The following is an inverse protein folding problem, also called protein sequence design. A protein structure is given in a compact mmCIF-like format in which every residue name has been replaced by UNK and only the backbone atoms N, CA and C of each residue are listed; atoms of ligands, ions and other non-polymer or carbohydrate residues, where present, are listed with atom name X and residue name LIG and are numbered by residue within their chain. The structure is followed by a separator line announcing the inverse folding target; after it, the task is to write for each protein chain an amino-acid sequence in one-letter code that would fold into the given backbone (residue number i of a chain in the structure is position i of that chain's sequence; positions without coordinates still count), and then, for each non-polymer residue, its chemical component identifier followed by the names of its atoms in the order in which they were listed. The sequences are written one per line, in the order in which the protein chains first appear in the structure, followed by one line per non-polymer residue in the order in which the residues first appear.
data_IF_740344564361
#
_entry.id   IF_740344564361
#
_cell.length_a   1.000
_cell.length_b   1.000
_cell.length_c   1.000
_cell.angle_alpha   90.00
_cell.angle_beta   90.00
_cell.angle_gamma   90.00
#
_symmetry.space_group_name_H-M   'P 1'
#
loop_
_entity.id
_entity.type
_entity.pdbx_description
1 polymer ?
#
# COMPACT_ATOMS: atom_id res chain seq x y z
N UNK A 1 -37.33 87.74 35.96
CA UNK A 1 -36.42 87.14 36.27
C UNK A 1 -36.68 85.16 35.35
N UNK A 2 -36.19 85.47 34.36
CA UNK A 2 -35.20 84.93 34.03
C UNK A 2 -34.59 83.30 34.82
N UNK A 3 -34.14 82.14 34.37
CA UNK A 3 -33.85 81.78 32.65
C UNK A 3 -34.80 80.42 32.68
N UNK A 4 -35.09 79.76 31.55
CA UNK A 4 -34.45 79.04 30.94
C UNK A 4 -33.14 79.00 30.45
N UNK A 5 -32.08 77.86 30.25
CA UNK A 5 -32.37 76.47 29.57
C UNK A 5 -31.74 75.50 30.50
N UNK A 6 -31.15 74.34 30.20
CA UNK A 6 -30.85 73.29 29.06
C UNK A 6 -31.45 71.86 29.11
N UNK A 7 -31.75 71.33 28.52
CA UNK A 7 -31.35 69.92 28.13
C UNK A 7 -29.97 69.62 27.93
N UNK A 8 -29.66 68.55 28.86
CA UNK A 8 -28.17 68.23 28.19
C UNK A 8 -28.57 66.43 28.77
N UNK A 9 -28.74 65.53 27.57
CA UNK A 9 -28.45 64.55 26.81
C UNK A 9 -27.78 63.35 27.64
N UNK A 10 -28.65 62.37 27.26
CA UNK A 10 -28.60 60.84 27.46
C UNK A 10 -27.09 60.80 26.58
N UNK A 11 -26.16 60.93 26.93
CA UNK A 11 -24.86 60.34 26.78
C UNK A 11 -25.31 58.53 26.53
N UNK A 12 -25.49 58.12 25.25
CA UNK A 12 -25.90 56.90 24.82
C UNK A 12 -24.44 55.90 25.33
N UNK A 13 -25.00 54.72 26.19
CA UNK A 13 -24.18 53.72 26.07
C UNK A 13 -23.78 53.43 24.50
N UNK A 14 -22.32 53.44 24.84
CA UNK A 14 -21.82 53.35 23.23
C UNK A 14 -22.25 51.74 23.20
N UNK A 15 -22.19 51.36 21.62
CA UNK A 15 -22.88 49.82 21.54
C UNK A 15 -21.51 49.31 21.91
N UNK A 16 -21.25 48.13 23.00
CA UNK A 16 -20.05 47.37 22.92
C UNK A 16 -20.00 46.60 21.39
N UNK A 17 -18.48 47.50 21.15
CA UNK A 17 -18.45 47.31 19.55
C UNK A 17 -18.40 45.47 19.70
N UNK A 18 -19.40 44.92 18.41
CA UNK A 18 -19.59 43.47 18.56
C UNK A 18 -17.83 42.79 18.44
N UNK A 19 -17.59 41.86 18.69
CA UNK A 19 -16.23 40.50 18.59
C UNK A 19 -16.65 40.86 16.80
N UNK A 20 -15.44 41.31 16.28
CA UNK A 20 -14.92 41.05 14.81
C UNK A 20 -16.00 39.39 14.56
N UNK A 21 -17.35 39.52 13.64
CA UNK A 21 -17.74 38.42 12.54
C UNK A 21 -16.87 37.54 12.14
N UNK A 22 -16.69 36.65 12.68
CA UNK A 22 -16.01 35.23 12.19
C UNK A 22 -16.27 34.88 10.93
N UNK A 23 -15.82 35.43 9.76
CA UNK A 23 -15.86 35.56 8.36
C UNK A 23 -16.64 33.97 8.12
N UNK A 24 -15.75 32.72 8.46
CA UNK A 24 -16.32 31.75 8.05
C UNK A 24 -17.37 30.94 8.86
N UNK A 25 -18.30 32.08 9.85
CA UNK A 25 -19.21 31.59 10.41
C UNK A 25 -20.60 31.97 10.03
N UNK A 26 -20.52 33.12 8.76
CA UNK A 26 -21.25 33.65 7.66
C UNK A 26 -21.41 32.75 6.63
N UNK A 27 -22.79 32.88 5.81
CA UNK A 27 -23.40 32.33 5.01
C UNK A 27 -22.35 31.68 3.50
N UNK A 28 -21.17 32.89 3.51
CA UNK A 28 -20.28 33.04 2.40
C UNK A 28 -19.14 32.38 2.96
N UNK A 29 -18.64 31.73 4.05
CA UNK A 29 -17.56 31.49 4.75
C UNK A 29 -18.13 30.02 4.34
N UNK A 30 -19.12 29.75 4.79
CA UNK A 30 -19.70 28.34 4.75
C UNK A 30 -19.90 27.82 3.39
N UNK A 31 -20.11 28.26 2.28
CA UNK A 31 -20.03 27.66 0.67
C UNK A 31 -18.76 27.77 0.57
N UNK A 32 -17.86 28.59 1.17
CA UNK A 32 -16.58 28.68 0.68
C UNK A 32 -15.70 27.75 1.38
N UNK A 33 -16.52 26.88 2.52
CA UNK A 33 -15.50 25.87 3.18
C UNK A 33 -16.19 24.40 2.48
N UNK A 34 -17.25 24.42 2.75
CA UNK A 34 -17.79 23.53 1.17
C UNK A 34 -17.19 23.26 0.26
N UNK A 35 -17.54 24.30 -0.59
CA UNK A 35 -16.28 24.33 -1.98
C UNK A 35 -14.83 23.83 -1.57
N UNK A 36 -14.53 24.42 -1.12
CA UNK A 36 -13.00 23.35 -0.52
C UNK A 36 -13.26 22.19 0.05
N UNK A 37 -13.38 21.78 0.51
CA UNK A 37 -13.63 19.80 0.98
C UNK A 37 -14.16 19.51 -0.35
N UNK A 38 -15.06 20.15 -1.31
CA UNK A 38 -15.29 19.45 -2.19
C UNK A 38 -14.33 19.13 -3.13
N UNK A 39 -13.53 20.48 -3.16
CA UNK A 39 -11.93 20.66 -4.13
C UNK A 39 -10.74 19.89 -3.30
N UNK A 40 -10.96 19.63 -2.00
CA UNK A 40 -10.32 18.60 -1.55
C UNK A 40 -10.57 17.32 -1.97
N UNK A 41 -11.71 16.81 -1.43
CA UNK A 41 -11.86 15.60 -2.09
C UNK A 41 -12.26 15.35 -3.09
N UNK A 42 -12.33 15.80 -4.25
CA UNK A 42 -11.47 15.83 -5.71
C UNK A 42 -10.59 15.40 -6.29
N UNK A 43 -9.68 16.66 -5.40
CA UNK A 43 -8.11 16.20 -5.51
C UNK A 43 -7.57 15.22 -5.16
N UNK A 44 -8.11 14.81 -4.35
CA UNK A 44 -7.32 13.60 -3.47
C UNK A 44 -7.97 12.26 -4.14
N UNK A 45 -8.84 12.13 -4.71
CA UNK A 45 -9.30 11.47 -5.74
C UNK A 45 -8.56 11.11 -6.60
N UNK A 46 -8.31 12.15 -7.59
CA UNK A 46 -7.75 12.31 -8.88
C UNK A 46 -6.06 12.05 -8.09
N UNK A 47 -5.31 12.16 -7.28
CA UNK A 47 -4.31 12.14 -6.74
C UNK A 47 -3.71 10.40 -7.07
N UNK A 48 -4.71 9.68 -6.32
CA UNK A 48 -4.87 8.25 -6.12
C UNK A 48 -5.42 7.84 -8.26
N UNK A 49 -6.15 8.45 -8.46
CA UNK A 49 -6.70 7.45 -9.83
C UNK A 49 -6.22 7.72 -11.06
N UNK A 50 -5.83 8.68 -11.28
CA UNK A 50 -5.21 10.08 -12.25
C UNK A 50 -3.80 8.42 -12.62
N UNK A 51 -2.95 8.60 -11.67
CA UNK A 51 -1.40 7.83 -12.27
C UNK A 51 -1.84 6.51 -12.22
N UNK A 52 -2.55 6.04 -11.99
CA UNK A 52 -3.29 4.17 -12.66
C UNK A 52 -4.25 4.30 -13.23
N UNK A 53 -4.64 5.80 -14.34
CA UNK A 53 -5.52 5.53 -15.30
C UNK A 53 -4.88 6.21 -16.22
N UNK A 54 -4.53 7.42 -16.53
CA UNK A 54 -5.37 8.49 -17.61
C UNK A 54 -3.78 8.42 -17.90
N UNK A 55 -2.52 8.51 -16.48
CA UNK A 55 -1.04 9.00 -16.71
C UNK A 55 -0.34 7.83 -16.19
N UNK A 56 -1.10 6.36 -16.63
CA UNK A 56 -0.16 5.32 -16.57
C UNK A 56 0.78 4.82 -16.94
N UNK A 57 1.43 5.28 -18.42
CA UNK A 57 2.70 5.24 -19.10
C UNK A 57 3.25 6.31 -18.77
N UNK A 58 2.97 7.22 -17.63
CA UNK A 58 3.85 8.38 -17.40
C UNK A 58 4.46 7.85 -15.54
N UNK A 59 3.45 6.90 -15.10
CA UNK A 59 3.71 6.43 -13.74
C UNK A 59 4.74 5.61 -13.64
N UNK A 60 4.64 4.66 -14.91
CA UNK A 60 5.43 3.94 -15.58
C UNK A 60 6.37 3.76 -15.22
N UNK A 61 7.01 5.02 -15.59
CA UNK A 61 8.91 5.90 -15.86
C UNK A 61 9.30 5.76 -14.60
N UNK A 62 8.73 6.26 -13.06
CA UNK A 62 9.24 6.44 -11.95
C UNK A 62 9.60 4.70 -11.47
N UNK A 63 9.21 3.36 -11.99
CA UNK A 63 9.67 2.43 -11.66
C UNK A 63 9.94 1.65 -13.20
N UNK A 64 10.15 2.34 -14.40
CA UNK A 64 10.61 1.52 -15.38
C UNK A 64 12.74 1.67 -15.06
N UNK A 65 12.70 0.06 -15.37
CA UNK A 65 14.51 -0.11 -15.12
C UNK A 65 15.03 0.68 -17.03
N UNK A 66 15.88 1.39 -16.79
CA UNK A 66 16.96 1.93 -17.52
C UNK A 66 17.97 1.90 -17.40
N UNK A 67 18.74 0.94 -19.11
CA UNK A 67 20.20 0.96 -18.96
C UNK A 67 20.26 1.88 -20.14
N UNK A 68 21.03 2.98 -19.98
CA UNK A 68 21.68 4.10 -20.17
C UNK A 68 20.14 5.32 -20.92
N UNK A 69 19.90 4.97 -21.90
CA UNK A 69 18.99 5.97 -22.73
C UNK A 69 17.76 5.13 -22.91
N UNK A 70 17.93 3.97 -22.87
CA UNK A 70 16.82 2.81 -23.46
C UNK A 70 16.02 2.01 -22.29
N UNK A 71 14.95 1.77 -22.63
CA UNK A 71 13.91 1.21 -21.67
C UNK A 71 14.61 -0.53 -22.04
N UNK A 72 14.62 -1.24 -20.61
CA UNK A 72 14.63 -2.63 -20.13
C UNK A 72 13.54 -3.32 -20.69
N UNK A 73 13.71 -3.97 -21.73
CA UNK A 73 12.16 -4.89 -22.45
C UNK A 73 12.22 -5.89 -21.69
N UNK A 74 11.17 -6.72 -21.89
CA UNK A 74 10.95 -7.52 -20.61
C UNK A 74 11.11 -9.05 -21.48
N UNK A 75 12.18 -9.82 -21.05
CA UNK A 75 12.06 -10.86 -22.36
C UNK A 75 11.04 -12.11 -22.07
N UNK A 76 10.85 -12.34 -23.21
CA UNK A 76 9.36 -12.80 -23.82
C UNK A 76 9.27 -14.09 -22.89
N UNK A 77 10.39 -15.09 -22.55
CA UNK A 77 10.37 -16.11 -21.39
C UNK A 77 9.35 -15.74 -20.06
N UNK A 78 9.51 -14.78 -19.82
CA UNK A 78 9.33 -13.91 -18.21
C UNK A 78 7.48 -13.69 -18.54
N UNK A 79 7.60 -13.04 -19.98
CA UNK A 79 6.11 -12.55 -20.12
C UNK A 79 4.94 -14.25 -20.56
N UNK A 80 5.68 -14.92 -20.72
CA UNK A 80 5.34 -16.56 -21.06
C UNK A 80 4.71 -17.39 -19.73
N UNK A 81 5.59 -16.76 -18.90
CA UNK A 81 5.28 -16.84 -17.27
C UNK A 81 4.12 -16.50 -16.40
N UNK A 82 4.32 -15.29 -16.67
CA UNK A 82 2.30 -14.44 -16.73
C UNK A 82 1.25 -15.06 -17.06
N UNK A 83 1.82 -15.25 -18.23
CA UNK A 83 0.12 -15.71 -19.25
C UNK A 83 -0.24 -17.77 -18.80
N UNK A 84 0.62 -18.14 -18.06
CA UNK A 84 0.23 -19.29 -18.11
C UNK A 84 0.04 -19.16 -16.58
N UNK A 85 0.22 -18.22 -16.05
CA UNK A 85 -0.26 -18.16 -14.70
C UNK A 85 -2.06 -17.50 -14.77
N UNK A 86 -2.32 -16.73 -15.49
CA UNK A 86 -3.13 -16.17 -16.31
C UNK A 86 -4.56 -17.51 -16.66
N UNK A 87 -3.73 -18.69 -17.53
CA UNK A 87 -4.55 -19.35 -17.95
C UNK A 87 -5.06 -20.37 -17.22
N UNK A 88 -3.95 -20.58 -15.51
CA UNK A 88 -4.13 -21.10 -14.75
C UNK A 88 -5.60 -20.42 -13.83
N UNK A 89 -5.48 -19.01 -13.48
CA UNK A 89 -6.24 -17.89 -13.17
C UNK A 89 -7.55 -18.31 -13.64
N UNK A 90 -8.05 -18.83 -14.99
CA UNK A 90 -9.21 -18.79 -15.84
C UNK A 90 -9.37 -17.45 -16.50
N UNK A 91 -8.59 -16.19 -16.68
CA UNK A 91 -8.39 -15.47 -17.55
C UNK A 91 -8.94 -15.74 -18.89
N UNK A 92 -10.20 -14.95 -19.81
CA UNK A 92 -10.37 -15.19 -21.17
C UNK A 92 -9.01 -14.30 -21.74
N UNK A 93 -9.36 -14.43 -23.12
CA UNK A 93 -8.01 -13.51 -24.37
C UNK A 93 -8.32 -12.30 -23.83
N UNK A 94 -9.59 -11.72 -24.06
CA UNK A 94 -9.71 -10.62 -23.85
C UNK A 94 -9.63 -9.52 -22.94
N UNK A 95 -9.23 -10.18 -21.44
CA UNK A 95 -9.04 -9.59 -20.12
C UNK A 95 -7.20 -9.63 -19.83
N UNK A 96 -6.51 -10.77 -20.78
CA UNK A 96 -5.30 -10.62 -21.45
C UNK A 96 -4.60 -9.60 -21.62
N UNK A 97 -5.47 -8.96 -22.72
CA UNK A 97 -5.07 -7.80 -23.88
C UNK A 97 -4.66 -6.79 -22.53
N UNK A 98 -5.58 -6.64 -21.41
CA UNK A 98 -5.55 -5.45 -20.15
C UNK A 98 -4.10 -5.57 -19.68
N UNK A 99 -3.15 -6.52 -19.64
CA UNK A 99 -1.74 -6.57 -18.68
C UNK A 99 -1.03 -6.74 -20.27
N UNK A 100 0.18 -5.60 -19.49
CA UNK A 100 1.16 -5.62 -20.25
C UNK A 100 2.21 -5.73 -19.37
N UNK A 101 3.70 -5.78 -19.70
CA UNK A 101 4.93 -6.44 -18.90
C UNK A 101 5.76 -5.23 -18.72
N UNK A 102 6.07 -4.76 -17.90
CA UNK A 102 7.58 -3.97 -17.76
C UNK A 102 8.77 -4.37 -17.00
N UNK A 103 9.99 -3.91 -17.61
CA UNK A 103 11.28 -4.50 -16.08
C UNK A 103 11.04 -3.08 -14.83
N UNK A 104 10.60 -3.39 -13.78
CA UNK A 104 10.90 -2.56 -13.00
C UNK A 104 11.98 -2.69 -12.38
N UNK A 105 12.79 -1.26 -11.55
CA UNK A 105 13.86 -1.32 -11.08
C UNK A 105 13.29 -1.33 -9.51
N UNK A 106 14.29 -2.77 -8.80
CA UNK A 106 14.22 -2.82 -7.71
C UNK A 106 14.03 -4.38 -7.91
N UNK A 107 13.40 -5.17 -6.62
CA UNK A 107 13.86 -6.71 -6.56
C UNK A 107 12.46 -7.48 -6.46
N UNK A 108 11.44 -6.40 -6.12
CA UNK A 108 9.80 -6.67 -5.97
C UNK A 108 9.06 -6.11 -6.96
N UNK A 109 8.40 -7.79 -7.12
CA UNK A 109 7.60 -7.47 -8.42
C UNK A 109 6.13 -6.24 -8.14
N UNK A 110 5.44 -5.81 -8.72
CA UNK A 110 4.24 -4.68 -8.71
C UNK A 110 3.74 -5.10 -9.65
N UNK A 111 2.32 -4.16 -9.64
CA UNK A 111 1.31 -3.59 -10.56
C UNK A 111 0.97 -2.77 -10.38
N UNK A 112 0.64 -1.87 -11.52
CA UNK A 112 0.36 -0.16 -11.80
C UNK A 112 -0.72 -0.40 -12.74
N UNK A 113 -1.76 0.20 -12.10
CA UNK A 113 -3.54 0.74 -12.89
C UNK A 113 -3.64 -0.79 -12.73
N UNK A 114 -5.27 -0.92 -13.06
CA UNK A 114 -6.32 -1.94 -12.69
C UNK A 114 -6.88 -2.37 -14.36
N UNK A 115 -7.92 -3.70 -14.09
CA UNK A 115 -8.47 -4.17 -15.62
C UNK A 115 -10.05 -3.60 -15.02
N UNK A 116 -10.13 -3.00 -14.17
CA UNK A 116 -11.61 -1.89 -14.61
C UNK A 116 -11.33 -0.54 -15.09
N UNK A 117 -9.96 0.15 -15.73
CA UNK A 117 -9.60 0.73 -16.84
C UNK A 117 -9.56 -0.16 -17.83
N UNK A 118 -9.67 1.18 -18.94
CA UNK A 118 -9.65 0.92 -20.44
C UNK A 118 -7.88 0.95 -20.65
N UNK A 119 -7.37 1.53 -19.89
CA UNK A 119 -5.84 2.12 -19.67
C UNK A 119 -4.99 0.55 -19.64
N UNK A 120 -5.81 -0.38 -18.46
CA UNK A 120 -5.13 -2.13 -18.60
C UNK A 120 -3.95 -1.47 -17.34
N UNK A 121 -3.42 -3.08 -17.32
CA UNK A 121 -2.74 -3.28 -15.80
C UNK A 121 -1.04 -2.83 -16.66
N UNK A 122 -0.20 -2.17 -16.16
CA UNK A 122 1.16 -2.93 -16.53
C UNK A 122 1.50 -3.33 -14.94
N UNK A 123 2.47 -4.77 -15.42
CA UNK A 123 2.65 -6.17 -14.18
C UNK A 123 4.39 -5.38 -14.36
N UNK A 124 4.83 -5.25 -12.98
CA UNK A 124 6.63 -4.83 -12.78
C UNK A 124 7.23 -5.95 -12.84
N UNK A 125 8.18 -6.35 -13.48
CA UNK A 125 9.08 -7.23 -13.61
C UNK A 125 10.19 -6.78 -12.81
N UNK A 126 10.58 -7.46 -11.48
CA UNK A 126 11.77 -6.71 -11.26
C UNK A 126 13.15 -7.92 -11.43
N UNK A 127 14.41 -6.86 -11.57
CA UNK A 127 15.82 -6.92 -12.24
C UNK A 127 15.98 -8.26 -11.74
N UNK A 128 15.97 -8.86 -10.72
CA UNK A 128 16.28 -9.99 -10.24
C UNK A 128 15.13 -11.40 -10.79
N UNK A 129 14.37 -11.26 -11.59
CA UNK A 129 14.08 -12.36 -12.25
C UNK A 129 14.83 -12.89 -13.48
N UNK A 130 15.93 -12.33 -13.72
CA UNK A 130 16.65 -12.36 -14.66
C UNK A 130 18.03 -12.75 -14.17
N UNK A 131 18.31 -12.84 -13.26
CA UNK A 131 19.52 -13.67 -12.74
C UNK A 131 18.95 -15.17 -13.15
N UNK A 132 20.18 -16.09 -13.11
CA UNK A 132 20.36 -17.78 -13.63
C UNK A 132 21.38 -18.04 -12.14
N UNK A 133 22.31 -17.19 -11.89
CA UNK A 133 23.32 -17.53 -10.90
C UNK A 133 23.52 -16.16 -10.22
N UNK A 134 24.38 -16.76 -8.89
CA UNK A 134 25.29 -15.91 -8.17
C UNK A 134 26.20 -14.72 -8.93
N UNK A 135 26.91 -15.15 -10.22
CA UNK A 135 27.46 -14.60 -10.76
C UNK A 135 26.97 -13.35 -11.85
N UNK A 136 26.24 -13.74 -12.11
CA UNK A 136 25.68 -12.51 -12.98
C UNK A 136 25.00 -11.32 -11.97
N UNK A 137 25.42 -11.10 -10.44
CA UNK A 137 24.85 -10.06 -9.65
C UNK A 137 25.74 -9.13 -9.06
N UNK A 138 26.26 -8.38 -9.69
CA UNK A 138 27.08 -7.19 -8.59
C UNK A 138 27.19 -6.82 -7.60
N UNK A 139 27.62 -7.20 -6.54
CA UNK A 139 27.25 -7.06 -5.37
C UNK A 139 26.71 -5.55 -4.76
N UNK A 140 28.17 -4.64 -6.05
CA UNK A 140 28.46 -2.94 -5.77
C UNK A 140 27.20 -2.64 -6.13
N UNK A 141 26.38 -2.99 -7.27
CA UNK A 141 25.03 -2.30 -7.84
C UNK A 141 24.22 -2.27 -6.88
N UNK A 142 24.24 -2.94 -5.57
CA UNK A 142 22.88 -3.48 -5.24
C UNK A 142 23.10 -2.31 -4.35
N UNK A 143 21.46 -1.24 -4.65
CA UNK A 143 21.09 -0.45 -3.87
C UNK A 143 19.95 -0.69 -3.33
N UNK A 144 19.71 0.11 -1.80
CA UNK A 144 18.40 0.22 -1.06
C UNK A 144 17.99 1.61 -0.66
N UNK A 145 16.68 1.56 -0.97
CA UNK A 145 16.59 3.06 -1.62
C UNK A 145 17.60 3.90 -2.03
N UNK A 146 18.09 3.54 -3.17
CA UNK A 146 18.68 4.29 -3.90
C UNK A 146 20.10 4.54 -3.49
N UNK A 147 20.62 4.29 -1.85
CA UNK A 147 21.91 4.11 -1.71
C UNK A 147 22.38 3.11 -1.81
N UNK A 148 23.91 2.58 -2.52
CA UNK A 148 24.59 1.36 -2.11
C UNK A 148 24.70 1.63 -0.99
N UNK A 149 25.04 0.04 -0.91
CA UNK A 149 25.53 -0.68 0.51
C UNK A 149 26.86 -0.12 0.66
N UNK A 150 27.29 0.42 1.67
CA UNK A 150 28.32 1.50 2.20
C UNK A 150 29.25 0.54 3.31
N UNK A 151 28.58 -0.37 4.02
CA UNK A 151 29.23 -0.85 5.45
C UNK A 151 29.92 -2.03 4.37
N UNK A 152 30.83 -2.64 5.83
CA UNK A 152 31.99 -4.05 4.69
C UNK A 152 30.96 -5.36 5.14
N UNK A 153 30.47 -5.77 4.73
CA UNK A 153 29.53 -7.14 5.13
C UNK A 153 30.45 -8.26 5.00
N UNK A 154 30.29 -9.28 5.49
CA UNK A 154 31.38 -10.11 5.73
C UNK A 154 30.97 -11.11 4.26
N UNK A 155 31.90 -12.55 4.00
CA UNK A 155 31.50 -12.79 2.74
C UNK A 155 30.25 -13.64 2.71
N UNK A 156 30.00 -14.17 4.23
CA UNK A 156 28.82 -15.15 4.49
C UNK A 156 27.53 -14.03 4.09
N UNK A 157 27.59 -12.89 4.35
CA UNK A 157 26.30 -11.98 4.42
C UNK A 157 26.08 -11.82 2.70
N UNK A 158 27.41 -11.42 2.18
CA UNK A 158 27.22 -11.50 0.52
C UNK A 158 26.81 -12.63 0.06
N UNK A 159 27.27 -14.16 -0.14
CA UNK A 159 26.86 -15.39 -0.35
C UNK A 159 25.05 -15.36 0.40
N UNK A 160 24.47 -15.18 0.87
CA UNK A 160 23.10 -14.91 1.40
C UNK A 160 22.52 -14.01 0.58
N UNK A 161 23.07 -12.71 0.53
CA UNK A 161 22.09 -11.94 0.14
C UNK A 161 22.08 -11.74 -1.35
N UNK A 162 23.18 -12.50 -2.48
CA UNK A 162 23.08 -12.84 -3.87
C UNK A 162 22.59 -14.37 -3.84
N UNK A 163 22.51 -15.11 -2.97
CA UNK A 163 21.60 -16.34 -2.95
C UNK A 163 19.86 -15.53 -3.05
N UNK A 164 19.84 -14.91 -2.15
CA UNK A 164 18.15 -14.41 -2.22
C UNK A 164 17.59 -14.05 -2.83
N UNK A 165 18.53 -13.56 -3.80
CA UNK A 165 17.96 -12.86 -5.30
C UNK A 165 17.82 -14.37 -6.41
N UNK A 166 18.28 -14.91 -5.87
CA UNK A 166 18.09 -15.91 -7.86
C UNK A 166 16.82 -16.40 -6.77
N UNK A 167 15.72 -16.61 -8.05
CA UNK A 167 14.36 -17.20 -7.87
C UNK A 167 14.18 -18.13 -8.95
N UNK A 168 13.84 -19.20 -8.49
CA UNK A 168 13.13 -20.63 -9.05
C UNK A 168 11.83 -19.97 -9.94
N UNK A 169 11.80 -20.78 -11.41
CA UNK A 169 10.67 -20.31 -12.27
C UNK A 169 9.29 -20.16 -11.54
N UNK A 170 8.94 -21.49 -10.45
CA UNK A 170 7.88 -21.60 -9.75
C UNK A 170 7.68 -20.17 -8.40
N UNK A 171 8.95 -19.82 -7.82
CA UNK A 171 8.70 -18.62 -7.28
C UNK A 171 8.15 -17.49 -8.64
N UNK A 172 9.33 -16.81 -9.66
CA UNK A 172 8.96 -16.23 -10.46
C UNK A 172 7.23 -16.18 -11.04
N UNK A 173 6.47 -17.58 -11.26
CA UNK A 173 5.22 -17.52 -11.72
C UNK A 173 4.33 -17.23 -10.07
N UNK A 174 4.53 -17.77 -9.14
CA UNK A 174 3.97 -17.01 -7.45
C UNK A 174 3.73 -15.82 -7.65
N UNK A 175 5.26 -15.06 -7.60
CA UNK A 175 4.91 -13.69 -7.85
C UNK A 175 4.06 -13.05 -8.74
N UNK A 176 4.38 -13.16 -10.04
CA UNK A 176 3.74 -12.71 -11.04
C UNK A 176 2.09 -12.86 -10.79
N UNK A 177 1.75 -14.04 -10.62
CA UNK A 177 0.33 -14.52 -10.24
C UNK A 177 -0.40 -14.13 -8.86
N UNK A 178 0.43 -13.49 -8.15
CA UNK A 178 0.24 -12.49 -7.12
C UNK A 178 -0.33 -11.31 -7.09
N UNK A 179 0.51 -10.11 -7.96
CA UNK A 179 0.36 -8.84 -8.55
C UNK A 179 -0.81 -9.30 -10.06
N UNK A 180 -0.81 -10.59 -10.69
CA UNK A 180 -1.99 -10.47 -11.76
C UNK A 180 -3.49 -10.20 -10.73
N UNK A 181 -3.26 -11.16 -10.06
CA UNK A 181 -4.66 -11.06 -8.84
C UNK A 181 -5.17 -9.52 -8.27
N UNK A 182 -4.16 -8.89 -7.82
CA UNK A 182 -4.20 -7.90 -7.40
C UNK A 182 -4.63 -6.97 -8.36
N UNK A 183 -4.06 -7.07 -9.08
CA UNK A 183 -4.52 -5.97 -10.24
C UNK A 183 -5.89 -6.17 -11.00
N UNK A 184 -6.33 -7.52 -10.72
CA UNK A 184 -7.65 -7.39 -10.52
C UNK A 184 -9.07 -7.58 -9.86
N UNK A 185 -8.51 -6.54 -9.12
CA UNK A 185 -9.23 -6.48 -7.96
C UNK A 185 -9.64 -4.91 -7.70
N UNK A 186 -10.96 -3.92 -7.10
CA UNK A 186 -11.05 -2.72 -6.86
C UNK A 186 -10.14 -2.43 -6.22
N UNK A 187 -8.76 -2.29 -5.89
CA UNK A 187 -7.78 -1.65 -5.34
C UNK A 187 -7.87 -0.28 -5.18
N UNK A 188 -7.23 0.02 -6.19
CA UNK A 188 -7.09 1.76 -7.03
C UNK A 188 -8.34 1.88 -6.90
N UNK A 189 -9.54 1.91 -6.86
CA UNK A 189 -10.68 2.26 -6.92
C UNK A 189 -11.32 2.53 -5.33
N UNK A 190 -10.93 1.74 -4.56
CA UNK A 190 -11.29 1.54 -2.60
C UNK A 190 -10.10 2.41 -2.22
N UNK A 191 -8.54 2.73 -2.86
CA UNK A 191 -7.86 3.72 -2.65
C UNK A 191 -7.97 4.98 -3.26
N UNK A 192 -9.10 5.11 -3.94
CA UNK A 192 -8.82 7.03 -4.79
C UNK A 192 -10.03 7.22 -3.79
N UNK A 193 -11.54 6.39 -3.71
CA UNK A 193 -12.91 6.62 -3.17
C UNK A 193 -12.75 6.82 -1.85
N UNK A 194 -12.09 6.13 -0.96
CA UNK A 194 -12.52 5.87 0.45
C UNK A 194 -11.85 7.31 0.92
N UNK A 195 -10.22 7.96 0.40
CA UNK A 195 -9.71 9.07 1.53
C UNK A 195 -10.65 10.20 0.97
N UNK A 196 -11.21 10.35 -0.45
CA UNK A 196 -11.87 10.93 -0.81
C UNK A 196 -13.32 11.38 -0.30
N UNK A 197 -14.00 10.21 0.35
CA UNK A 197 -15.41 10.13 1.22
C UNK A 197 -15.07 10.92 2.37
N UNK A 198 -13.74 9.96 2.68
CA UNK A 198 -13.54 10.49 4.42
C UNK A 198 -13.32 11.99 4.32
N UNK A 199 -12.68 13.18 3.33
CA UNK A 199 -12.97 14.48 3.71
C UNK A 199 -14.30 14.69 3.39
N UNK A 200 -15.12 14.45 2.76
CA UNK A 200 -16.56 14.80 3.34
C UNK A 200 -17.26 14.36 4.07
N UNK A 201 -17.09 13.40 4.29
CA UNK A 201 -17.89 12.27 5.81
C UNK A 201 -17.41 13.77 6.64
N UNK A 202 -16.03 13.97 7.07
CA UNK A 202 -15.33 14.97 8.10
C UNK A 202 -16.31 16.00 7.88
N UNK A 203 -16.09 16.62 6.75
CA UNK A 203 -16.97 17.84 6.52
C UNK A 203 -18.27 17.78 6.94
N UNK A 204 -18.98 16.98 6.56
CA UNK A 204 -20.64 16.75 6.55
C UNK A 204 -20.85 16.85 8.42
N UNK A 205 -19.78 15.46 8.98
CA UNK A 205 -19.97 15.38 10.35
C UNK A 205 -19.89 16.58 11.30
N UNK A 206 -18.80 17.28 11.20
CA UNK A 206 -18.46 18.59 11.26
C UNK A 206 -19.65 19.85 11.31
N UNK A 207 -20.09 19.76 10.17
CA UNK A 207 -21.43 20.85 10.15
C UNK A 207 -22.53 20.38 10.56
N UNK A 208 -22.76 18.99 10.90
CA UNK A 208 -23.81 18.16 11.67
C UNK A 208 -23.71 18.52 12.74
N UNK A 209 -22.32 18.49 13.91
CA UNK A 209 -22.11 18.76 15.14
C UNK A 209 -22.09 19.68 15.23
N UNK A 210 -21.99 21.08 14.69
CA UNK A 210 -21.98 22.39 14.89
C UNK A 210 -23.82 22.95 14.82
N UNK A 211 -24.37 22.39 13.85
CA UNK A 211 -25.58 22.67 14.10
C UNK A 211 -26.38 21.39 15.55
N UNK A 212 -26.30 20.62 15.53
CA UNK A 212 -26.69 19.90 16.35
C UNK A 212 -26.16 20.79 18.28
N UNK A 213 -25.01 20.65 17.97
CA UNK A 213 -24.66 20.84 19.82
C UNK A 213 -24.12 22.74 19.52
N UNK A 214 -25.03 23.46 18.70
CA UNK A 214 -24.78 24.85 18.59
C UNK A 214 -23.16 25.40 18.58
N UNK A 215 -22.29 24.61 18.08
CA UNK A 215 -21.31 24.52 18.21
C UNK A 215 -20.62 26.41 17.40
N UNK A 216 -21.33 26.73 16.56
CA UNK A 216 -21.16 27.88 15.56
C UNK A 216 -21.22 28.90 16.61
N UNK A 217 -22.11 28.80 18.30
CA UNK A 217 -21.75 29.65 18.92
C UNK A 217 -20.98 29.67 20.22
N UNK A 218 -19.76 28.56 20.39
CA UNK A 218 -19.02 27.95 20.86
C UNK A 218 -17.95 29.30 20.71
N UNK A 219 -16.79 29.15 21.99
CA UNK A 219 -15.25 29.53 21.23
C UNK A 219 -14.74 28.52 20.20
N UNK A 220 -13.72 29.47 20.06
CA UNK A 220 -13.02 28.71 18.57
C UNK A 220 -12.32 27.67 19.59
N UNK A 221 -11.67 27.80 20.66
CA UNK A 221 -10.73 26.55 21.53
C UNK A 221 -11.93 24.87 21.89
N UNK A 222 -13.23 25.67 21.77
CA UNK A 222 -14.08 24.23 22.07
C UNK A 222 -14.12 23.62 20.48
N UNK A 223 -14.44 25.15 19.70
CA UNK A 223 -14.60 23.91 18.69
C UNK A 223 -13.51 23.25 17.61
N UNK A 224 -12.07 23.90 17.96
CA UNK A 224 -10.90 23.21 17.63
C UNK A 224 -10.48 22.38 18.20
N UNK A 225 -10.97 22.03 19.77
CA UNK A 225 -11.14 20.67 19.84
C UNK A 225 -12.16 19.26 19.17
N UNK A 226 -12.76 20.16 18.94
CA UNK A 226 -14.23 18.19 18.63
C UNK A 226 -13.97 18.69 17.39
N UNK A 227 -13.20 19.38 16.46
CA UNK A 227 -12.86 19.29 15.33
C UNK A 227 -11.21 18.50 14.83
N UNK A 228 -10.52 18.30 16.23
CA UNK A 228 -9.44 17.78 15.82
C UNK A 228 -9.53 16.22 16.28
N UNK A 229 -10.87 15.96 17.58
CA UNK A 229 -10.91 15.25 17.85
C UNK A 229 -11.81 14.28 16.84
N UNK A 230 -12.68 14.63 16.09
CA UNK A 230 -13.69 14.22 15.11
C UNK A 230 -12.48 13.95 13.66
N UNK A 231 -11.41 14.64 13.35
CA UNK A 231 -10.52 14.64 12.38
C UNK A 231 -9.55 13.46 12.78
N UNK A 232 -8.92 13.23 13.91
CA UNK A 232 -8.50 11.93 14.37
C UNK A 232 -9.18 10.73 14.22
N UNK A 233 -10.67 11.19 14.47
CA UNK A 233 -11.48 9.85 14.08
C UNK A 233 -12.13 9.20 13.12
N UNK A 234 -11.91 10.40 12.38
CA UNK A 234 -12.38 10.09 10.86
C UNK A 234 -10.78 9.42 9.98
N UNK A 235 -9.93 10.10 10.36
CA UNK A 235 -8.95 9.75 9.78
C UNK A 235 -8.40 7.84 10.69
N UNK A 236 -8.00 7.77 11.47
CA UNK A 236 -8.28 6.38 12.23
C UNK A 236 -9.24 5.48 11.71
N UNK A 237 -10.52 5.53 11.38
CA UNK A 237 -11.32 4.94 10.86
C UNK A 237 -10.71 4.53 9.34
N UNK A 238 -9.83 5.69 8.81
CA UNK A 238 -9.82 5.33 6.80
C UNK A 238 -8.78 4.59 7.10
N UNK A 239 -7.70 4.74 8.03
CA UNK A 239 -6.15 3.96 8.04
C UNK A 239 -6.42 2.42 8.45
N UNK A 240 -7.75 2.16 9.56
CA UNK A 240 -7.77 0.76 9.91
C UNK A 240 -8.72 0.11 8.58
N UNK A 241 -9.66 1.26 8.20
CA UNK A 241 -10.57 0.41 6.41
C UNK A 241 -9.71 -0.17 5.15
N UNK A 242 -8.81 1.24 5.44
CA UNK A 242 -7.55 0.87 4.37
C UNK A 242 -6.80 -0.66 4.83
N UNK A 243 -5.84 -0.70 6.12
CA UNK A 243 -5.24 -2.09 5.84
C UNK A 243 -5.88 -2.88 5.92
N UNK A 244 -7.27 -3.19 6.73
CA UNK A 244 -8.07 -4.59 6.63
C UNK A 244 -8.62 -4.91 5.47
N UNK A 245 -9.09 -4.26 4.63
CA UNK A 245 -9.11 -4.02 3.16
C UNK A 245 -7.77 -4.92 2.27
N UNK A 246 -6.52 -3.83 2.46
CA UNK A 246 -5.06 -4.16 1.98
C UNK A 246 -4.95 -5.50 2.35
N UNK A 247 -5.06 -5.66 3.80
CA UNK A 247 -4.51 -7.32 4.12
C UNK A 247 -5.41 -7.90 3.95
N UNK A 248 -6.69 -8.24 3.62
CA UNK A 248 -7.67 -9.05 2.93
C UNK A 248 -7.20 -9.21 1.82
N UNK A 249 -6.85 -8.49 1.69
CA UNK A 249 -6.84 -8.82 -0.81
C UNK A 249 -5.50 -9.29 -0.95
N UNK A 250 -4.38 -9.20 -0.58
CA UNK A 250 -2.78 -9.40 -0.19
C UNK A 250 -3.40 -11.34 0.16
N UNK A 251 -3.79 -11.47 1.55
CA UNK A 251 -3.83 -12.68 1.80
C UNK A 251 -4.21 -13.42 0.43
N UNK A 252 -5.95 -12.76 0.03
CA UNK A 252 -6.71 -13.43 -0.71
C UNK A 252 -5.74 -14.28 -2.01
N UNK A 253 -4.90 -12.84 -2.75
CA UNK A 253 -4.45 -13.24 -3.81
C UNK A 253 -3.24 -14.50 -3.36
N UNK A 254 -2.94 -14.02 -2.35
CA UNK A 254 -1.95 -15.26 -1.89
C UNK A 254 -2.29 -16.89 -1.86
N UNK A 255 -3.11 -16.65 -1.25
CA UNK A 255 -4.04 -17.99 -1.07
C UNK A 255 -4.72 -18.54 -2.42
N UNK A 256 -4.55 -17.97 -3.39
CA UNK A 256 -5.73 -18.02 -4.66
C UNK A 256 -4.46 -18.43 -5.69
N UNK A 257 -3.26 -17.80 -5.84
CA UNK A 257 -2.06 -18.66 -6.70
C UNK A 257 -1.51 -19.38 -5.67
N UNK A 258 -1.28 -19.64 -4.30
CA UNK A 258 -1.05 -20.56 -3.98
C UNK A 258 -1.58 -22.18 -4.49
N UNK A 259 -3.20 -21.82 -4.39
CA UNK A 259 -3.91 -23.12 -4.83
C UNK A 259 -4.17 -23.56 -6.39
N UNK A 260 -3.29 -22.65 -7.40
CA UNK A 260 -3.24 -23.13 -8.61
C UNK A 260 -2.68 -24.94 -8.65
N UNK A 261 -1.97 -24.87 -7.61
CA UNK A 261 -0.88 -26.55 -7.28
C UNK A 261 -0.09 -26.14 -6.59
N UNK A 262 0.97 -27.70 -6.14
CA UNK A 262 1.82 -27.26 -5.70
C UNK A 262 2.77 -26.75 -5.83
N UNK A 263 2.89 -26.75 -7.51
CA UNK A 263 4.45 -25.78 -7.57
C UNK A 263 4.18 -24.63 -7.34
N UNK A 264 2.96 -24.28 -7.03
CA UNK A 264 2.39 -22.56 -7.03
C UNK A 264 2.81 -22.31 -5.42
N UNK A 265 1.75 -23.23 -4.90
CA UNK A 265 3.11 -22.97 -3.45
C UNK A 265 3.84 -23.18 -2.48
N UNK A 266 4.81 -24.06 -3.57
CA UNK A 266 6.21 -24.73 -3.43
C UNK A 266 7.14 -22.69 -4.13
N UNK A 267 6.52 -22.42 -5.36
CA UNK A 267 7.35 -21.43 -5.64
C UNK A 267 6.86 -20.13 -4.68
N UNK A 268 6.07 -20.24 -3.92
CA UNK A 268 5.37 -18.65 -2.93
C UNK A 268 5.90 -18.90 -1.36
N UNK A 269 6.50 -20.56 -0.92
CA UNK A 269 7.37 -20.14 -0.08
C UNK A 269 8.93 -20.30 -0.56
N UNK A 270 9.28 -20.37 -1.40
CA UNK A 270 10.37 -20.14 -2.48
C UNK A 270 10.43 -18.49 -2.05
N UNK A 271 9.30 -17.94 -3.28
CA UNK A 271 9.49 -16.35 -2.85
C UNK A 271 9.43 -15.65 -1.44
N UNK A 272 8.67 -15.81 -0.83
CA UNK A 272 8.61 -15.02 0.84
C UNK A 272 10.05 -15.18 1.64
N UNK A 273 10.35 -16.71 1.32
CA UNK A 273 11.53 -17.11 2.44
C UNK A 273 12.80 -16.16 1.73
N UNK A 274 12.85 -15.96 0.22
CA UNK A 274 14.26 -15.59 -0.46
C UNK A 274 14.10 -14.03 0.40
N UNK A 275 12.65 -13.33 0.07
CA UNK A 275 12.48 -11.92 0.48
C UNK A 275 13.06 -11.42 2.12
N UNK A 276 12.67 -12.63 2.87
CA UNK A 276 12.47 -12.70 4.38
C UNK A 276 14.34 -12.70 4.53
N UNK A 277 15.29 -13.31 4.00
CA UNK A 277 16.26 -13.69 3.78
C UNK A 277 17.37 -12.60 3.19
N UNK A 278 16.75 -11.87 2.06
CA UNK A 278 17.08 -10.41 1.58
C UNK A 278 17.15 -9.56 2.89
N UNK A 279 16.07 -9.60 3.58
CA UNK A 279 16.18 -8.25 4.60
C UNK A 279 16.66 -8.54 5.45
N UNK A 280 16.56 -10.11 5.92
CA UNK A 280 17.47 -10.34 7.24
C UNK A 280 19.35 -9.41 7.21
N UNK A 281 19.25 -9.85 5.65
CA UNK A 281 20.74 -9.20 5.50
C UNK A 281 20.73 -8.55 5.47
N UNK A 282 20.38 -7.47 4.55
CA UNK A 282 19.91 -6.28 4.65
C UNK A 282 19.79 -5.11 5.86
N UNK A 283 19.12 -6.11 6.92
CA UNK A 283 18.94 -5.61 8.15
C UNK A 283 20.57 -5.36 8.90
N UNK A 284 21.29 -6.36 8.92
CA UNK A 284 22.52 -6.55 9.29
C UNK A 284 23.66 -5.38 8.51
N UNK A 285 23.81 -5.82 7.62
CA UNK A 285 24.81 -5.23 6.41
C UNK A 285 24.61 -3.38 6.65
N UNK A 286 23.48 -2.73 6.79
CA UNK A 286 23.08 -1.86 6.55
C UNK A 286 23.18 -0.86 7.98
N UNK A 287 23.69 -1.69 9.07
CA UNK A 287 23.66 -1.06 10.53
C UNK A 287 22.29 -0.67 11.08
N UNK A 288 22.23 0.79 11.28
CA UNK A 288 20.97 1.58 11.89
C UNK A 288 19.89 2.07 10.86
N UNK A 289 20.57 1.95 9.56
CA UNK A 289 19.64 2.25 8.63
C UNK A 289 18.82 0.87 8.14
N UNK A 290 19.51 -0.25 8.46
CA UNK A 290 18.56 -1.81 8.04
C UNK A 290 18.02 -1.58 9.44
N UNK A 291 18.23 -1.34 10.08
CA UNK A 291 17.46 -1.58 11.49
C UNK A 291 16.24 -0.96 11.79
N UNK A 292 15.88 -0.17 11.00
CA UNK A 292 14.98 1.01 11.01
C UNK A 292 13.99 0.43 10.04
N UNK A 293 14.82 -0.12 8.75
CA UNK A 293 13.66 -0.58 7.37
C UNK A 293 13.02 -2.33 7.84
N UNK A 294 13.85 -2.46 8.53
CA UNK A 294 13.53 -4.17 8.70
C UNK A 294 13.38 -4.59 9.69
N UNK A 295 12.73 -5.83 10.67
CA UNK A 295 12.61 -6.44 11.72
C UNK A 295 13.32 -7.25 11.45
N UNK A 296 13.66 -7.76 12.98
CA UNK A 296 14.40 -9.31 13.33
C UNK A 296 13.83 -10.69 12.28
N UNK A 297 12.83 -10.83 12.16
CA UNK A 297 12.40 -11.51 11.01
C UNK A 297 12.14 -11.16 9.82
N UNK A 298 12.75 -10.46 9.32
CA UNK A 298 13.17 -9.87 8.06
C UNK A 298 11.80 -9.09 7.22
N UNK A 299 10.72 -8.52 8.13
CA UNK A 299 9.47 -7.82 7.81
C UNK A 299 9.78 -7.14 7.92
N UNK A 300 8.91 -5.83 6.93
CA UNK A 300 9.21 -4.31 7.25
C UNK A 300 9.06 -3.62 8.55
N UNK A 301 9.92 -2.76 8.77
CA UNK A 301 9.18 -2.15 9.95
C UNK A 301 8.23 -1.35 9.42
N UNK A 302 7.21 -0.90 10.60
CA UNK A 302 6.19 0.55 10.22
C UNK A 302 6.11 0.68 11.43
N UNK A 303 6.06 1.90 11.66
CA UNK A 303 5.89 3.16 13.26
C UNK A 303 4.24 2.83 13.47
N UNK A 304 3.24 2.81 12.86
CA UNK A 304 2.10 2.69 13.39
C UNK A 304 1.01 2.14 12.50
N UNK A 305 1.21 2.33 11.48
CA UNK A 305 0.02 1.50 10.77
C UNK A 305 1.00 0.76 9.54
N UNK A 306 0.62 -0.68 9.29
CA UNK A 306 1.15 -1.55 8.31
C UNK A 306 0.43 -1.89 7.12
N UNK A 307 0.93 -1.41 5.79
CA UNK A 307 0.42 -0.65 4.79
C UNK A 307 0.06 -1.71 3.99
N UNK A 308 1.23 -3.33 4.47
CA UNK A 308 1.30 -4.53 3.70
C UNK A 308 1.14 -5.45 4.94
N UNK A 309 0.83 -6.35 4.77
CA UNK A 309 0.92 -8.01 5.07
C UNK A 309 2.28 -8.46 5.43
N UNK A 310 2.57 -8.51 6.56
CA UNK A 310 4.00 -8.66 7.41
C UNK A 310 4.52 -9.96 6.48
N UNK A 311 5.50 -10.36 5.71
CA UNK A 311 6.06 -11.27 5.06
C UNK A 311 5.89 -12.06 5.43
N UNK A 312 6.30 -12.28 6.93
CA UNK A 312 6.16 -13.54 7.28
C UNK A 312 4.89 -14.21 7.70
N UNK A 313 3.86 -13.25 8.10
CA UNK A 313 2.34 -13.60 7.63
C UNK A 313 2.23 -14.41 6.27
N UNK A 314 2.26 -13.71 5.01
CA UNK A 314 2.32 -14.06 3.83
C UNK A 314 2.52 -15.47 3.60
N UNK A 315 4.27 -15.77 3.97
CA UNK A 315 4.29 -17.06 4.25
C UNK A 315 3.52 -17.93 4.95
N UNK A 316 3.19 -17.77 5.93
CA UNK A 316 1.97 -18.60 6.47
C UNK A 316 1.08 -19.24 5.63
N UNK A 317 0.21 -17.99 5.27
CA UNK A 317 -0.87 -18.19 4.00
C UNK A 317 -0.59 -19.00 3.19
N UNK A 318 0.58 -19.08 2.37
CA UNK A 318 0.69 -19.59 1.41
C UNK A 318 1.25 -21.49 1.77
N UNK A 319 1.91 -21.42 2.52
CA UNK A 319 2.30 -22.85 3.18
C UNK A 319 0.88 -23.79 3.87
N UNK A 320 -0.37 -22.72 4.60
CA UNK A 320 -1.63 -23.08 4.95
C UNK A 320 -2.52 -23.64 3.56
N UNK A 321 -1.97 -23.27 2.56
CA UNK A 321 -3.02 -22.89 1.52
C UNK A 321 -3.08 -24.25 0.65
N UNK A 322 -2.17 -25.20 0.17
CA UNK A 322 -2.69 -26.73 -0.15
C UNK A 322 -3.40 -27.36 0.82
N UNK A 323 -3.07 -27.53 2.09
CA UNK A 323 -3.93 -28.10 3.45
C UNK A 323 -5.33 -28.23 3.45
N UNK A 324 -5.75 -26.42 3.08
CA UNK A 324 -6.79 -25.86 3.31
C UNK A 324 -7.69 -26.89 1.64
N UNK A 325 -7.03 -27.05 1.07
CA UNK A 325 -7.28 -27.41 -0.40
C UNK A 325 -7.27 -28.97 -0.39
N UNK A 326 -6.55 -29.99 0.48
CA UNK A 326 -6.54 -31.31 -0.04
C UNK A 326 -7.81 -31.64 1.67
N UNK A 327 -7.99 -30.80 2.43
CA UNK A 327 -8.85 -30.71 3.74
C UNK A 327 -10.56 -30.93 2.87
N UNK A 328 -10.50 -30.30 1.80
CA UNK A 328 -11.92 -30.27 0.88
C UNK A 328 -11.46 -31.46 -0.11
N UNK A 329 -10.56 -32.03 -0.07
CA UNK A 329 -10.56 -33.47 -0.97
C UNK A 329 -10.28 -34.35 -0.31
N UNK A 330 -11.02 -34.73 0.86
CA UNK A 330 -10.72 -36.11 1.53
C UNK A 330 -9.26 -36.43 2.34
N UNK A 331 -9.56 -37.36 3.64
CA UNK A 331 -8.43 -37.22 4.46
C UNK A 331 -7.37 -37.83 4.63
N UNK A 332 -7.06 -38.30 3.68
CA UNK A 332 -6.04 -39.93 3.95
C UNK A 332 -4.23 -39.07 3.65
N UNK A 333 -4.35 -37.84 3.64
CA UNK A 333 -2.87 -37.53 3.43
C UNK A 333 -2.05 -36.42 4.41
N UNK A 334 -3.00 -36.12 5.33
CA UNK A 334 -2.63 -35.14 6.27
C UNK A 334 -1.87 -35.70 7.63
N UNK A 335 -1.09 -36.79 7.59
CA UNK A 335 -0.39 -36.76 9.31
C UNK A 335 1.60 -36.67 8.72
N UNK A 336 1.89 -37.01 7.91
CA UNK A 336 3.55 -37.29 8.02
C UNK A 336 4.31 -35.87 8.15
N UNK A 337 3.56 -34.88 6.84
CA UNK A 337 4.59 -33.44 6.61
C UNK A 337 4.60 -32.22 7.65
N UNK A 338 2.86 -32.16 8.29
CA UNK A 338 2.42 -31.56 9.17
C UNK A 338 3.09 -31.40 10.00
N UNK A 339 3.50 -32.20 10.86
CA UNK A 339 4.63 -32.55 11.82
C UNK A 339 5.31 -32.14 11.86
N UNK A 340 6.28 -32.32 10.55
CA UNK A 340 8.01 -32.22 10.24
C UNK A 340 8.43 -30.48 10.43
N UNK A 341 7.00 -29.93 9.66
CA UNK A 341 7.45 -28.23 9.73
C UNK A 341 6.54 -27.90 10.97
N UNK A 342 5.85 -28.39 11.52
CA UNK A 342 5.76 -27.53 12.83
C UNK A 342 6.71 -27.82 13.85
N UNK A 343 7.64 -29.07 14.06
CA UNK A 343 8.83 -29.38 14.59
C UNK A 343 10.26 -28.48 13.75
N UNK A 344 10.11 -27.71 12.67
CA UNK A 344 10.87 -27.11 12.51
C UNK A 344 10.66 -25.59 13.03
N UNK A 345 9.39 -25.46 12.96
CA UNK A 345 9.37 -24.09 13.81
C UNK A 345 9.12 -23.98 14.83
N UNK A 346 9.55 -24.34 15.54
CA UNK A 346 9.10 -25.00 16.91
C UNK A 346 11.18 -24.72 17.44
N UNK A 347 11.48 -25.49 16.68
CA UNK A 347 13.56 -25.38 16.75
C UNK A 347 13.70 -24.05 16.55
N UNK A 348 13.22 -23.20 15.31
CA UNK A 348 13.43 -21.72 14.67
C UNK A 348 12.63 -20.51 16.33
N UNK A 349 11.96 -20.54 17.08
CA UNK A 349 11.57 -20.10 17.92
C UNK A 349 11.80 -20.13 19.49
N UNK A 350 13.41 -21.01 19.27
CA UNK A 350 14.02 -21.01 20.55
C UNK A 350 15.43 -20.44 20.47
#
# INVERSE_FOLDING_TARGET
MNKVPTKNAMAGSKPVQNPTKNWFLTNAGRRFTLGAAVVAGATTFCMHYIPNTFLLDKYKQFYQMFRGVSEVEVEPYIAKLGEEVMDKLGYHRNDKQLYRYFTAYGFDALHLGSTFSKYGVLIGVPSNFYFKSKADIEYNNITVQGEPIKQKATPEDKDQLLDSLILSDKAKQFALGVQIYEANTAEIFNQSVAPSASIVAYYALSTHFNQKLNGYARPVSYRAFMYTMLGAFVTGMYYCLRDVSTHTMEKQADRKVAKLGLEHAEGGVEYYSKILQRNKVLRRVMGSKGESLFTVSGDVESLVFTPHVPITQRLIEVTKAPEKSSKRLSPLFMDSKTEEVQSEMKKLNK
#
